data_IF_893796046202
#
_entry.id   IF_893796046202
#
_cell.length_a   1.000
_cell.length_b   1.000
_cell.length_c   1.000
_cell.angle_alpha   90.00
_cell.angle_beta   90.00
_cell.angle_gamma   90.00
#
_symmetry.space_group_name_H-M   'P 1'
#
loop_
_entity.id
_entity.type
_entity.pdbx_description
1 polymer ?
#
# COMPACT_ATOMS: atom_id res chain seq x y z
N UNK A 1 -30.54 11.64 13.10
CA UNK A 1 -29.90 11.68 14.21
C UNK A 1 -28.40 11.91 13.86
N UNK A 2 -27.78 13.33 14.03
CA UNK A 2 -26.32 12.85 14.08
C UNK A 2 -25.61 12.90 15.31
N UNK A 3 -25.15 11.75 14.89
CA UNK A 3 -24.10 11.35 15.77
C UNK A 3 -23.16 12.26 16.32
N UNK A 4 -22.42 13.14 15.62
CA UNK A 4 -21.64 14.29 15.79
C UNK A 4 -22.33 14.86 16.97
N UNK A 5 -23.15 15.42 17.06
CA UNK A 5 -23.73 16.14 17.95
C UNK A 5 -24.17 15.61 19.26
N UNK A 6 -23.50 13.96 19.69
CA UNK A 6 -23.58 14.07 20.65
C UNK A 6 -22.22 13.53 21.38
N UNK A 7 -21.08 13.70 20.35
CA UNK A 7 -19.47 13.59 20.57
C UNK A 7 -19.37 15.51 21.62
N UNK A 8 -19.89 16.18 20.46
CA UNK A 8 -19.85 17.72 20.95
C UNK A 8 -19.88 17.80 22.67
N UNK A 9 -20.67 16.87 23.49
CA UNK A 9 -21.20 17.13 24.90
C UNK A 9 -20.66 16.25 25.29
N UNK A 10 -19.80 15.34 24.94
CA UNK A 10 -18.68 14.52 26.25
C UNK A 10 -17.93 15.52 26.97
N UNK A 11 -18.10 15.26 28.23
CA UNK A 11 -17.12 15.87 29.17
C UNK A 11 -16.07 15.88 28.60
N UNK A 12 -14.93 17.14 28.74
CA UNK A 12 -13.31 16.95 28.13
C UNK A 12 -12.75 16.34 29.17
N UNK A 13 -13.12 14.71 29.05
CA UNK A 13 -11.99 13.97 29.84
C UNK A 13 -11.01 14.01 28.70
N UNK A 14 -9.82 14.13 28.64
CA UNK A 14 -8.76 13.90 28.33
C UNK A 14 -7.97 12.55 28.58
N UNK A 15 -8.44 11.58 27.47
CA UNK A 15 -7.67 10.56 27.78
C UNK A 15 -5.49 10.65 27.33
N UNK A 16 -5.16 10.62 28.06
CA UNK A 16 -3.40 10.23 27.18
C UNK A 16 -3.01 9.16 26.87
N UNK A 17 -2.16 9.29 25.97
CA UNK A 17 -2.10 7.83 24.80
C UNK A 17 -1.64 6.85 24.86
N UNK A 18 -1.05 7.12 26.26
CA UNK A 18 -0.18 5.82 26.73
C UNK A 18 -0.82 4.52 27.25
N UNK A 19 -2.19 4.74 27.67
CA UNK A 19 -2.89 3.77 28.25
C UNK A 19 -3.87 2.76 26.39
N UNK A 20 -4.17 3.46 25.56
CA UNK A 20 -4.61 3.08 24.48
C UNK A 20 -4.30 1.85 23.93
N UNK A 21 -4.78 1.19 23.69
CA UNK A 21 -4.90 -0.35 23.05
C UNK A 21 -5.14 -0.39 21.50
N UNK A 22 -4.22 -0.03 20.44
CA UNK A 22 -4.85 0.38 19.48
C UNK A 22 -5.19 -0.37 18.72
N UNK A 23 -6.55 -0.62 18.00
CA UNK A 23 -6.98 -0.74 16.67
C UNK A 23 -6.75 -0.02 15.70
N UNK A 24 -6.88 -1.18 14.06
CA UNK A 24 -6.61 -0.55 12.86
C UNK A 24 -7.66 0.62 12.70
N UNK A 25 -7.78 1.87 12.35
CA UNK A 25 -9.21 2.50 12.02
C UNK A 25 -9.99 2.28 11.37
N UNK A 26 -9.62 1.24 10.55
CA UNK A 26 -10.04 0.58 9.39
C UNK A 26 -10.43 -0.78 9.84
N UNK A 27 -11.25 -1.69 10.40
CA UNK A 27 -11.48 -2.67 10.65
C UNK A 27 -11.49 -4.13 9.33
N UNK A 28 -11.98 -3.81 8.98
CA UNK A 28 -13.01 -4.62 8.07
C UNK A 28 -13.14 -4.29 6.38
N UNK A 29 -12.16 -3.75 5.68
CA UNK A 29 -12.18 -3.16 4.81
C UNK A 29 -12.45 -4.39 3.64
N UNK A 30 -13.82 -4.32 2.72
CA UNK A 30 -13.59 -5.05 1.69
C UNK A 30 -12.59 -5.08 0.55
N UNK A 31 -11.86 -3.91 0.64
CA UNK A 31 -10.32 -4.56 0.49
C UNK A 31 -9.29 -3.73 0.21
N UNK A 32 -8.22 -3.72 0.39
CA UNK A 32 -7.20 -2.76 0.18
C UNK A 32 -6.25 -2.99 -0.95
N UNK A 33 -6.15 -2.44 -1.62
CA UNK A 33 -5.18 -1.78 -2.78
C UNK A 33 -4.18 -1.18 -2.43
N UNK A 34 -2.84 -2.01 -3.09
CA UNK A 34 -1.71 -1.08 -3.13
C UNK A 34 -1.28 -0.25 -4.85
N UNK A 35 -1.04 0.58 -4.83
CA UNK A 35 -0.62 1.20 -6.07
C UNK A 35 1.08 0.59 -6.41
N UNK A 36 1.47 -0.07 -7.33
CA UNK A 36 3.01 -0.33 -8.03
C UNK A 36 3.77 1.02 -8.24
N UNK A 37 4.73 1.18 -8.14
CA UNK A 37 5.91 2.07 -9.16
C UNK A 37 4.80 3.33 -9.28
N UNK A 38 4.34 3.71 -8.17
CA UNK A 38 3.66 4.99 -8.51
C UNK A 38 4.88 6.17 -7.57
N UNK A 39 5.80 5.93 -7.44
CA UNK A 39 6.41 7.02 -7.08
C UNK A 39 7.64 7.28 -8.66
N UNK A 40 7.62 8.37 -8.66
CA UNK A 40 8.46 8.85 -9.59
C UNK A 40 10.05 9.02 -9.60
N UNK A 41 10.84 8.59 -8.64
CA UNK A 41 12.24 8.46 -8.78
C UNK A 41 12.68 6.77 -9.13
N UNK A 42 11.17 6.22 -8.83
CA UNK A 42 11.44 4.87 -8.95
C UNK A 42 10.93 4.48 -10.19
N UNK A 43 10.02 4.96 -11.00
CA UNK A 43 9.87 5.04 -12.53
C UNK A 43 10.83 5.38 -13.02
N UNK A 44 11.69 6.63 -12.75
CA UNK A 44 13.16 7.06 -13.50
C UNK A 44 14.10 5.63 -13.73
N UNK A 45 13.91 4.80 -12.83
CA UNK A 45 15.06 3.37 -12.89
C UNK A 45 13.97 2.54 -13.19
N UNK A 46 12.53 2.22 -13.62
CA UNK A 46 12.05 1.41 -14.33
C UNK A 46 12.60 0.76 -15.83
N UNK A 47 12.70 -0.26 -16.44
CA UNK A 47 12.93 -0.49 -17.65
C UNK A 47 11.99 0.28 -18.59
N UNK A 48 11.02 -0.17 -18.48
CA UNK A 48 10.03 0.87 -18.49
C UNK A 48 8.56 1.31 -18.26
N UNK A 49 8.24 2.69 -18.78
CA UNK A 49 6.42 3.02 -18.07
C UNK A 49 5.60 2.43 -18.36
N UNK A 50 4.84 1.55 -17.67
CA UNK A 50 3.72 1.10 -18.20
C UNK A 50 2.24 1.92 -18.53
N UNK A 51 2.71 2.91 -18.67
CA UNK A 51 1.52 4.35 -18.50
C UNK A 51 0.17 3.95 -18.09
N UNK A 52 -0.04 2.97 -17.23
CA UNK A 52 -0.89 2.77 -16.96
C UNK A 52 -0.67 2.18 -15.10
N UNK A 53 -1.46 2.75 -14.05
CA UNK A 53 -1.38 2.37 -12.51
C UNK A 53 -1.33 0.61 -12.59
N UNK A 54 -0.22 0.37 -12.51
CA UNK A 54 -0.08 -1.24 -11.68
C UNK A 54 -0.58 -1.48 -10.30
N UNK A 55 -1.37 -2.45 -9.65
CA UNK A 55 -2.47 -2.51 -8.18
C UNK A 55 -1.49 -4.13 -8.52
N UNK A 56 -1.56 -4.67 -6.67
CA UNK A 56 -1.99 -5.56 -6.18
C UNK A 56 -2.74 -5.69 -4.65
N UNK A 57 -3.32 -6.62 -4.41
CA UNK A 57 -4.24 -6.57 -3.58
C UNK A 57 -3.23 -7.97 -1.92
N UNK A 58 -3.61 -6.74 -0.71
CA UNK A 58 -3.42 -6.98 0.78
C UNK A 58 -4.83 -7.52 1.43
N UNK A 59 -4.58 -8.66 2.06
CA UNK A 59 -6.12 -9.00 2.33
C UNK A 59 -6.11 -8.48 3.76
N UNK A 60 -7.39 -8.14 4.32
CA UNK A 60 -7.10 -7.68 5.75
C UNK A 60 -7.10 -8.21 6.32
N UNK A 61 -6.59 -9.35 6.68
CA UNK A 61 -5.57 -10.02 7.56
C UNK A 61 -4.54 -9.77 8.01
N UNK A 62 -3.75 -8.68 6.66
CA UNK A 62 -2.57 -7.86 6.83
C UNK A 62 -2.67 -7.21 7.74
N UNK A 63 -3.82 -6.33 7.84
CA UNK A 63 -3.70 -5.17 9.03
C UNK A 63 -3.33 -5.31 10.15
N UNK A 64 -2.37 -4.31 10.47
CA UNK A 64 -1.91 -3.99 11.90
C UNK A 64 -2.10 -2.60 12.30
N UNK A 65 -2.28 -2.69 13.87
CA UNK A 65 -2.76 -1.40 14.46
C UNK A 65 -1.47 -0.26 15.00
N UNK A 66 -1.53 0.52 14.98
CA UNK A 66 -0.47 1.44 15.47
C UNK A 66 0.40 0.82 16.92
N UNK A 67 1.53 1.08 17.10
CA UNK A 67 2.54 0.54 17.91
C UNK A 67 2.03 -0.73 18.15
N UNK A 68 1.54 -1.67 17.30
CA UNK A 68 1.66 -3.09 17.03
C UNK A 68 2.80 -3.72 16.62
N UNK A 69 3.25 -4.80 17.12
CA UNK A 69 4.65 -5.39 16.43
C UNK A 69 4.10 -6.34 15.01
N UNK A 70 5.13 -5.81 14.05
CA UNK A 70 5.29 -6.58 12.60
C UNK A 70 5.73 -7.69 12.79
N UNK A 71 5.50 -8.81 12.37
CA UNK A 71 5.94 -10.38 13.08
C UNK A 71 6.15 -10.37 11.62
N UNK A 72 8.35 -10.89 12.05
CA UNK A 72 8.93 -11.05 10.62
C UNK A 72 9.67 -12.82 11.00
N UNK A 73 9.37 -13.53 9.87
CA UNK A 73 10.68 -14.63 10.35
C UNK A 73 11.49 -14.41 9.58
N UNK A 74 12.59 -15.22 10.34
CA UNK A 74 14.01 -15.27 9.85
C UNK A 74 14.11 -15.60 8.29
N UNK A 75 13.34 -16.38 8.01
CA UNK A 75 13.44 -17.42 6.45
C UNK A 75 12.84 -16.66 5.95
N UNK A 76 12.24 -15.51 5.79
CA UNK A 76 11.61 -14.38 4.91
C UNK A 76 12.90 -13.61 4.27
N UNK A 77 13.69 -13.26 4.90
CA UNK A 77 14.64 -12.25 4.42
C UNK A 77 14.98 -11.08 4.83
N UNK A 78 15.27 -10.13 3.87
CA UNK A 78 15.12 -8.84 4.00
C UNK A 78 13.56 -8.27 3.91
N UNK A 79 12.99 -8.02 4.80
CA UNK A 79 11.78 -7.15 5.27
C UNK A 79 11.68 -5.50 5.42
N UNK A 80 11.03 -4.72 4.51
CA UNK A 80 11.48 -3.22 4.51
C UNK A 80 9.60 -2.56 4.57
N UNK A 81 10.24 -1.38 5.68
CA UNK A 81 8.58 -0.55 5.48
C UNK A 81 8.73 0.40 3.97
N UNK A 82 7.59 0.37 4.02
CA UNK A 82 7.29 1.18 2.65
C UNK A 82 5.71 2.54 2.91
N UNK A 83 6.99 3.70 3.88
CA UNK A 83 5.42 4.46 4.55
C UNK A 83 5.00 5.33 3.12
N UNK A 84 3.84 5.68 3.71
CA UNK A 84 2.49 5.75 2.44
C UNK A 84 1.67 6.29 2.87
N UNK A 85 0.94 7.24 1.78
CA UNK A 85 -0.55 7.94 2.35
C UNK A 85 -1.60 6.49 1.62
N UNK A 86 -2.43 6.35 3.14
CA UNK A 86 -3.63 5.45 2.42
C UNK A 86 -4.85 6.88 2.09
N UNK A 87 -5.48 6.32 0.93
CA UNK A 87 -6.69 6.90 1.05
C UNK A 87 -7.89 5.90 0.89
N UNK A 88 -9.17 6.58 1.79
CA UNK A 88 -9.99 5.50 2.39
C UNK A 88 -11.44 5.75 1.85
N UNK A 89 -11.76 5.05 0.76
CA UNK A 89 -13.10 5.06 0.36
C UNK A 89 -14.38 5.20 0.79
N UNK A 90 -15.22 5.93 0.81
CA UNK A 90 -16.04 6.62 1.62
C UNK A 90 -17.31 6.13 1.40
N UNK A 91 -17.36 6.29 -0.06
CA UNK A 91 -18.57 5.90 -1.24
C UNK A 91 -18.59 4.77 -2.08
N UNK A 92 -19.42 4.14 -2.22
CA UNK A 92 -19.36 3.47 -3.64
C UNK A 92 -19.45 3.92 -5.03
N UNK A 93 -18.06 3.80 -5.53
CA UNK A 93 -17.54 4.06 -6.82
C UNK A 93 -17.80 3.03 -8.24
N UNK A 94 -18.10 3.18 -9.08
CA UNK A 94 -17.83 2.44 -10.10
C UNK A 94 -18.19 3.40 -11.24
N UNK A 95 -17.04 3.06 -12.00
CA UNK A 95 -17.09 4.27 -13.45
C UNK A 95 -17.26 5.76 -13.43
N UNK A 96 -16.74 6.13 -12.52
CA UNK A 96 -16.22 7.67 -11.93
C UNK A 96 -15.20 8.19 -12.92
N UNK A 97 -15.20 9.25 -13.65
CA UNK A 97 -14.19 10.08 -13.86
C UNK A 97 -13.27 10.61 -12.85
N UNK A 98 -12.12 10.69 -13.64
CA UNK A 98 -11.00 11.34 -13.03
C UNK A 98 -10.78 12.87 -12.00
N UNK A 99 -12.07 13.51 -12.46
CA UNK A 99 -12.13 14.82 -11.77
C UNK A 99 -12.96 14.49 -10.87
N UNK A 100 -13.97 13.15 -11.03
CA UNK A 100 -14.89 13.48 -8.92
C UNK A 100 -14.32 12.11 -8.37
N UNK A 101 -13.13 11.87 -8.11
CA UNK A 101 -12.31 11.04 -7.52
C UNK A 101 -12.31 11.01 -6.33
N UNK A 102 -11.57 12.36 -5.95
CA UNK A 102 -11.71 12.69 -4.64
C UNK A 102 -12.96 13.11 -4.15
N UNK A 103 -14.30 12.74 -4.26
CA UNK A 103 -15.42 13.32 -3.90
C UNK A 103 -15.98 11.64 -3.43
N UNK A 104 -14.94 10.66 -3.50
CA UNK A 104 -15.63 9.59 -3.39
C UNK A 104 -14.51 9.07 -1.74
N UNK A 105 -13.43 9.97 -1.61
CA UNK A 105 -12.46 9.92 -0.65
C UNK A 105 -13.01 10.25 0.79
N UNK A 106 -13.01 9.16 1.67
CA UNK A 106 -13.71 9.98 3.12
C UNK A 106 -12.51 10.39 3.89
N UNK A 107 -11.36 9.81 3.96
CA UNK A 107 -10.48 10.43 4.35
C UNK A 107 -8.78 10.02 3.99
N UNK A 108 -7.99 10.31 4.74
CA UNK A 108 -6.46 9.45 4.86
C UNK A 108 -5.94 9.39 6.06
N UNK A 109 -5.26 8.62 6.06
CA UNK A 109 -4.25 7.66 6.93
C UNK A 109 -2.84 7.28 7.03
N UNK A 110 -1.49 6.96 7.77
CA UNK A 110 -0.52 6.39 7.48
C UNK A 110 -1.11 5.00 7.12
N UNK A 111 -0.50 4.56 6.85
CA UNK A 111 -0.31 3.13 5.85
C UNK A 111 1.38 2.76 5.65
N UNK A 112 1.89 1.30 6.11
CA UNK A 112 2.88 1.04 6.14
C UNK A 112 2.83 -0.22 5.08
N UNK A 113 3.24 -0.12 3.90
CA UNK A 113 3.11 -1.26 2.94
C UNK A 113 4.47 -2.25 2.67
N UNK A 114 4.56 -2.73 4.13
CA UNK A 114 5.72 -3.83 4.87
C UNK A 114 5.73 -5.22 3.87
N UNK A 115 6.97 -5.12 2.89
CA UNK A 115 7.52 -5.79 2.27
C UNK A 115 8.15 -6.77 2.39
N UNK A 116 8.53 -7.79 2.49
CA UNK A 116 9.36 -9.15 2.21
C UNK A 116 9.73 -9.13 1.13
N UNK A 117 11.52 -8.71 0.94
CA UNK A 117 12.07 -8.95 -0.50
C UNK A 117 12.39 -10.43 -0.70
N UNK A 118 12.62 -10.91 0.26
CA UNK A 118 13.30 -12.46 0.23
C UNK A 118 11.87 -12.98 0.12
N UNK A 119 10.79 -13.12 0.49
CA UNK A 119 9.30 -13.82 -0.21
C UNK A 119 9.53 -12.93 -1.51
N UNK A 120 9.27 -12.12 -2.40
CA UNK A 120 8.93 -11.30 -3.23
C UNK A 120 9.92 -11.93 -4.43
N UNK A 121 11.09 -12.46 -4.05
CA UNK A 121 12.32 -12.77 -5.18
C UNK A 121 12.23 -14.20 -4.94
N UNK A 122 12.26 -15.12 -3.92
CA UNK A 122 12.38 -16.20 -3.75
C UNK A 122 10.67 -17.02 -3.60
N UNK A 123 9.99 -16.46 -3.81
CA UNK A 123 8.28 -17.46 -3.45
C UNK A 123 7.67 -16.35 -4.34
N UNK A 124 7.32 -15.46 -4.35
CA UNK A 124 6.30 -14.40 -5.41
C UNK A 124 6.94 -13.78 -6.75
N UNK A 125 7.78 -14.78 -7.24
CA UNK A 125 8.66 -14.39 -8.89
C UNK A 125 8.40 -15.81 -9.07
N UNK A 126 8.24 -15.67 -10.77
CA UNK A 126 8.47 -17.03 -11.68
C UNK A 126 8.98 -16.19 -12.33
N UNK A 127 9.86 -17.14 -12.97
CA UNK A 127 10.69 -16.81 -14.33
C UNK A 127 9.88 -17.70 -15.34
N UNK A 128 9.53 -17.50 -16.32
CA UNK A 128 8.62 -18.21 -17.58
C UNK A 128 9.69 -17.86 -18.83
N UNK A 129 9.55 -18.92 -19.16
CA UNK A 129 10.47 -18.85 -20.91
C UNK A 129 9.75 -18.76 -21.76
N UNK A 130 9.74 -17.91 -22.06
CA UNK A 130 9.25 -16.81 -23.85
C UNK A 130 8.89 -18.08 -24.40
N UNK A 131 7.72 -18.83 -24.48
CA UNK A 131 7.50 -19.96 -25.49
C UNK A 131 6.24 -19.19 -26.61
N UNK A 132 6.44 -18.81 -27.93
CA UNK A 132 5.29 -18.39 -28.97
C UNK A 132 4.32 -18.96 -29.07
N UNK A 133 4.16 -19.99 -28.96
CA UNK A 133 3.00 -20.80 -28.40
C UNK A 133 1.60 -20.38 -27.40
N UNK A 134 2.31 -20.03 -26.27
CA UNK A 134 1.81 -19.70 -24.83
C UNK A 134 2.30 -18.38 -24.72
N UNK A 135 3.02 -17.49 -25.45
CA UNK A 135 2.98 -15.83 -24.78
C UNK A 135 2.96 -15.13 -25.73
N UNK A 136 2.31 -13.97 -26.02
CA UNK A 136 2.35 -12.73 -27.28
C UNK A 136 3.61 -12.32 -26.98
N UNK A 137 4.21 -11.66 -27.77
CA UNK A 137 5.71 -11.08 -27.51
C UNK A 137 5.27 -9.73 -26.89
N UNK A 138 4.31 -8.97 -27.70
CA UNK A 138 4.04 -7.61 -27.34
C UNK A 138 3.65 -7.59 -25.60
N UNK A 139 3.33 -8.72 -25.05
CA UNK A 139 3.29 -8.70 -23.64
C UNK A 139 4.25 -8.28 -22.75
N UNK A 140 5.58 -9.19 -23.41
CA UNK A 140 6.71 -9.38 -22.71
C UNK A 140 7.74 -8.77 -22.89
N UNK A 141 8.05 -7.44 -24.33
CA UNK A 141 8.89 -6.83 -24.57
C UNK A 141 9.38 -5.66 -23.59
N UNK A 142 8.74 -5.22 -22.95
CA UNK A 142 8.99 -4.37 -21.72
C UNK A 142 9.72 -4.65 -21.07
N UNK A 143 9.77 -6.48 -20.30
CA UNK A 143 10.11 -7.20 -19.16
C UNK A 143 11.85 -7.64 -19.42
N UNK A 144 12.39 -7.01 -21.00
CA UNK A 144 13.72 -7.81 -21.48
C UNK A 144 14.62 -7.14 -20.82
N UNK A 145 15.18 -7.58 -19.59
CA UNK A 145 15.60 -7.10 -18.55
C UNK A 145 17.06 -7.20 -19.05
N UNK A 146 17.71 -8.00 -19.73
CA UNK A 146 19.48 -8.28 -20.14
C UNK A 146 19.49 -7.77 -21.87
N UNK A 147 18.67 -7.16 -22.30
CA UNK A 147 18.55 -6.25 -23.09
C UNK A 147 17.18 -7.54 -24.61
N UNK A 148 17.17 -6.89 -25.83
CA UNK A 148 16.79 -6.98 -27.12
C UNK A 148 16.42 -9.10 -27.32
N UNK A 149 17.48 -9.62 -26.71
CA UNK A 149 17.69 -11.21 -26.65
C UNK A 149 16.67 -11.69 -25.75
N UNK A 150 16.41 -11.14 -24.46
CA UNK A 150 15.83 -11.72 -23.47
C UNK A 150 15.00 -12.23 -23.24
N UNK A 151 14.73 -13.69 -23.73
CA UNK A 151 13.24 -14.18 -24.17
C UNK A 151 12.82 -14.67 -22.56
N UNK A 152 13.24 -14.38 -21.26
CA UNK A 152 12.41 -14.51 -19.87
C UNK A 152 12.17 -13.67 -19.36
N UNK A 153 10.45 -14.15 -18.99
CA UNK A 153 10.01 -13.33 -18.74
C UNK A 153 9.82 -13.48 -16.75
N UNK A 154 9.42 -12.23 -16.03
CA UNK A 154 9.41 -12.77 -14.55
C UNK A 154 8.22 -12.56 -14.08
N UNK A 155 7.37 -13.12 -13.41
CA UNK A 155 5.93 -12.34 -12.99
C UNK A 155 6.35 -12.43 -11.37
N UNK A 156 5.93 -11.12 -10.90
CA UNK A 156 6.07 -10.99 -9.23
C UNK A 156 4.30 -10.96 -9.09
N UNK A 157 3.85 -11.61 -7.85
CA UNK A 157 2.64 -12.15 -7.48
C UNK A 157 3.13 -11.38 -6.23
N UNK A 158 2.40 -10.31 -5.53
CA UNK A 158 2.87 -9.93 -4.09
C UNK A 158 1.85 -10.49 -3.43
N UNK A 159 1.67 -11.47 -3.57
CA UNK A 159 0.70 -12.17 -2.20
C UNK A 159 1.42 -12.84 -0.88
N UNK A 160 2.56 -13.39 -1.05
CA UNK A 160 3.33 -13.55 0.31
C UNK A 160 4.20 -12.49 0.82
N UNK A 161 4.57 -11.82 -0.17
CA UNK A 161 5.66 -10.78 0.18
C UNK A 161 5.01 -9.75 0.67
N UNK A 162 4.00 -9.14 0.60
CA UNK A 162 3.06 -7.96 0.81
C UNK A 162 1.83 -8.11 1.62
N UNK A 163 1.29 -9.46 1.65
CA UNK A 163 -0.45 -10.08 2.06
C UNK A 163 0.13 -10.67 3.60
N UNK A 164 1.00 -11.19 3.68
CA UNK A 164 1.39 -12.10 5.50
C UNK A 164 0.68 -10.67 6.17
N UNK A 165 0.50 -11.63 7.32
CA UNK A 165 -0.29 -11.07 8.65
C UNK A 165 0.31 -10.11 9.31
N UNK A 166 0.00 -8.88 9.28
CA UNK A 166 0.74 -7.83 10.12
C UNK A 166 1.55 -6.77 9.68
N UNK A 167 1.63 -7.19 7.87
CA UNK A 167 2.37 -6.23 6.79
C UNK A 167 1.76 -5.26 6.69
N UNK A 168 0.40 -4.48 7.16
CA UNK A 168 -0.69 -3.41 6.71
C UNK A 168 -0.36 -2.88 7.72
N UNK A 169 0.43 -2.14 8.77
CA UNK A 169 0.76 -1.02 10.15
C UNK A 169 -0.51 -0.14 9.54
N UNK A 170 -1.51 0.52 10.15
CA UNK A 170 -2.36 1.48 9.35
C UNK A 170 -2.59 2.30 10.59
N UNK A 171 -2.56 3.59 10.85
CA UNK A 171 -3.08 4.81 11.84
C UNK A 171 -2.18 5.73 12.33
N UNK A 172 -2.41 6.49 13.33
CA UNK A 172 -3.02 6.18 14.31
C UNK A 172 -4.74 6.13 14.41
N UNK A 173 -4.96 7.04 13.25
CA UNK A 173 -6.03 7.64 13.27
C UNK A 173 -6.46 8.29 11.80
N UNK A 174 -7.82 8.18 11.12
CA UNK A 174 -8.19 8.74 9.74
C UNK A 174 -8.34 10.18 9.54
N UNK A 175 -7.93 11.47 9.33
CA UNK A 175 -7.80 12.48 8.66
C UNK A 175 -9.11 12.91 7.84
N UNK A 176 -9.79 13.27 7.63
CA UNK A 176 -11.16 13.35 7.02
C UNK A 176 -11.27 14.21 6.01
N UNK A 177 -11.24 14.08 4.35
CA UNK A 177 -10.96 14.74 3.20
C UNK A 177 -11.14 16.10 3.37
N UNK A 178 -12.00 16.88 4.18
CA UNK A 178 -12.53 18.32 4.52
C UNK A 178 -10.96 18.88 5.25
N UNK A 179 -10.03 18.11 6.39
CA UNK A 179 -9.10 18.60 6.70
C UNK A 179 -7.79 18.47 5.58
N UNK A 180 -7.84 17.75 4.89
CA UNK A 180 -7.08 17.98 3.54
C UNK A 180 -7.30 18.32 2.37
N UNK A 181 -7.11 19.54 2.19
CA UNK A 181 -7.61 20.24 0.94
C UNK A 181 -6.93 19.70 -0.18
N UNK A 182 -5.78 19.41 -0.40
CA UNK A 182 -4.74 18.84 -1.54
C UNK A 182 -3.82 17.66 -0.83
N UNK A 183 -4.66 16.31 -1.77
CA UNK A 183 -3.93 15.30 -1.21
C UNK A 183 -2.86 15.16 -1.58
N UNK A 184 -2.19 15.57 -2.84
CA UNK A 184 -1.29 15.83 -3.41
C UNK A 184 -0.21 16.41 -3.26
N UNK A 185 -0.25 17.00 -2.21
CA UNK A 185 0.70 18.09 -1.45
C UNK A 185 1.14 17.69 0.04
N UNK A 186 1.05 16.28 0.15
CA UNK A 186 1.38 15.83 1.32
C UNK A 186 2.91 15.55 1.13
N UNK A 187 3.77 15.43 2.44
CA UNK A 187 4.68 14.71 2.56
C UNK A 187 4.82 13.46 3.47
N UNK A 188 5.87 12.34 3.03
CA UNK A 188 5.37 11.27 3.62
C UNK A 188 6.83 11.39 3.96
N UNK A 189 7.22 10.91 4.99
CA UNK A 189 8.75 10.93 6.12
C UNK A 189 8.67 9.48 6.74
N UNK A 190 9.51 8.82 6.08
CA UNK A 190 9.66 7.48 7.21
C UNK A 190 11.07 7.46 8.42
N UNK A 191 11.12 6.90 9.52
CA UNK A 191 11.84 6.57 10.13
C UNK A 191 12.32 5.46 10.67
N UNK A 192 13.65 5.07 10.76
CA UNK A 192 13.78 3.48 10.97
C UNK A 192 15.10 4.05 12.66
N UNK A 193 14.65 3.46 13.48
CA UNK A 193 15.08 3.92 14.78
C UNK A 193 15.50 5.54 14.81
N UNK A 194 16.08 6.64 14.98
CA UNK A 194 15.55 7.75 14.87
C UNK A 194 15.97 8.09 13.25
N UNK A 195 16.63 7.99 12.58
CA UNK A 195 17.06 8.12 11.02
C UNK A 195 16.18 7.93 10.35
N UNK A 196 15.84 9.26 9.12
CA UNK A 196 15.10 9.50 8.09
C UNK A 196 15.61 8.23 7.14
N UNK A 197 14.66 7.59 6.19
CA UNK A 197 15.22 6.89 5.40
C UNK A 197 13.70 6.82 3.83
N UNK A 198 13.46 7.50 4.24
CA UNK A 198 12.64 8.23 3.15
C UNK A 198 11.62 9.67 3.41
#
# INVERSE_FOLDING_TARGET
PNLFNNITNASEELVGFDPIDWAPPIVNPSKILGVAFNNKELMKKAHKDPGVPNYFLKPPSALQAHEKAIIVDPDWGAVIPEPEICAVIGKRAKHISEEEALNYVFGYMIHNDVTSHGLKFQKDSIAVTYDKDMARPEFYTWRNLNGPDDTDAFYVYHTRSKGTDTFGPMGPWLTTSDEVPDPNNLNVIGYLDDEIFT
#
